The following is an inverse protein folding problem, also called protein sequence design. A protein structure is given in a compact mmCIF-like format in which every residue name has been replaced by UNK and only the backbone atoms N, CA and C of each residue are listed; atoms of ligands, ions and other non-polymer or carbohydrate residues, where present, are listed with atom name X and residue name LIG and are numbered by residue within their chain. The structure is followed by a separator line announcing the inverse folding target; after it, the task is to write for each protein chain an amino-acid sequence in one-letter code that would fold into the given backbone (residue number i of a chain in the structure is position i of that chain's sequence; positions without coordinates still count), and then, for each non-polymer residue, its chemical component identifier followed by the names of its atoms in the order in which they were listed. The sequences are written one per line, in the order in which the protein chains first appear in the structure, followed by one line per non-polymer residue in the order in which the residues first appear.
data_IF_613086430916
#
_entry.id   IF_613086430916
#
_cell.length_a   1.000
_cell.length_b   1.000
_cell.length_c   1.000
_cell.angle_alpha   90.00
_cell.angle_beta   90.00
_cell.angle_gamma   90.00
#
_symmetry.space_group_name_H-M   'P 1'
#
loop_
_entity.id
_entity.type
_entity.pdbx_description
1 polymer ?
#
# COMPACT_ATOMS: atom_id res chain seq x y z
N UNK A 1 8.31 -2.82 0.19
CA UNK A 1 8.39 -3.30 -0.76
C UNK A 1 7.75 -4.47 -1.96
N UNK A 2 6.70 -5.29 -1.31
CA UNK A 2 6.06 -6.26 -2.16
C UNK A 2 4.89 -5.51 -2.12
N UNK A 3 4.11 -4.82 -1.69
CA UNK A 3 2.55 -4.06 -1.57
C UNK A 3 3.16 -3.58 -2.61
N UNK A 4 3.70 -2.48 -3.13
CA UNK A 4 4.08 -1.47 -3.54
C UNK A 4 4.33 -1.72 -5.51
N UNK A 5 5.14 -3.55 -5.48
CA UNK A 5 4.75 -3.77 -6.76
C UNK A 5 3.61 -4.25 -7.02
N UNK A 6 2.72 -4.90 -5.69
CA UNK A 6 1.29 -5.52 -6.43
C UNK A 6 0.47 -4.16 -6.79
N UNK A 7 0.68 -2.98 -5.92
CA UNK A 7 -0.25 -1.68 -6.62
C UNK A 7 0.49 -1.40 -8.08
N UNK A 8 1.38 -1.52 -8.58
CA UNK A 8 1.90 -1.28 -10.13
C UNK A 8 1.27 -2.30 -10.98
N UNK A 9 1.17 -3.50 -10.79
CA UNK A 9 0.25 -4.21 -10.94
C UNK A 9 -1.21 -4.14 -11.51
N UNK A 10 -1.47 -3.83 -10.34
CA UNK A 10 -3.25 -4.14 -10.07
C UNK A 10 -3.63 -2.37 -11.19
N UNK A 11 -2.91 -1.26 -11.33
CA UNK A 11 -3.02 -0.36 -11.90
C UNK A 11 -2.75 -0.80 -13.73
N UNK A 12 -1.94 -1.60 -13.98
CA UNK A 12 -1.43 -2.45 -15.28
C UNK A 12 -2.77 -2.79 -15.78
N UNK A 13 -3.36 -3.39 -14.78
CA UNK A 13 -4.18 -4.48 -15.19
C UNK A 13 -5.37 -3.97 -15.19
N UNK A 14 -5.92 -3.08 -14.22
CA UNK A 14 -7.00 -2.38 -14.90
C UNK A 14 -6.90 -1.80 -15.82
N UNK A 15 -5.82 -0.80 -16.56
CA UNK A 15 -5.62 -0.16 -17.82
C UNK A 15 -6.25 -0.94 -18.45
N UNK A 16 -5.46 -2.28 -18.56
CA UNK A 16 -5.92 -3.27 -19.88
C UNK A 16 -7.43 -3.86 -19.78
N UNK A 17 -7.71 -3.66 -18.34
CA UNK A 17 -9.05 -4.07 -18.11
C UNK A 17 -9.93 -2.95 -19.19
N UNK A 18 -9.37 -2.19 -18.91
CA UNK A 18 -10.01 -0.39 -19.64
C UNK A 18 -10.46 -0.37 -20.98
N UNK A 19 -8.69 -0.90 -21.59
CA UNK A 19 -9.21 -0.86 -22.80
C UNK A 19 -9.51 -2.04 -23.49
N UNK A 20 -9.40 -2.86 -22.70
CA UNK A 20 -10.16 -4.57 -23.77
C UNK A 20 -11.91 -4.26 -23.30
N UNK A 21 -12.56 -3.51 -22.58
CA UNK A 21 -13.86 -3.52 -22.60
C UNK A 21 -14.38 -1.94 -23.94
N UNK A 22 -13.56 -0.82 -24.01
CA UNK A 22 -13.02 -0.24 -24.91
C UNK A 22 -13.09 -1.29 -26.43
N UNK A 23 -12.44 -2.07 -26.61
CA UNK A 23 -12.39 -2.37 -27.51
C UNK A 23 -13.18 -2.48 -28.82
N UNK A 24 -14.56 -3.23 -28.32
CA UNK A 24 -15.56 -3.37 -29.92
C UNK A 24 -16.08 -1.57 -30.28
N UNK A 25 -15.78 -0.55 -29.20
CA UNK A 25 -16.15 0.37 -29.58
C UNK A 25 -15.15 1.07 -30.60
N UNK A 26 -14.06 0.66 -30.32
CA UNK A 26 -12.36 1.27 -31.13
C UNK A 26 -12.88 0.45 -31.99
N UNK A 27 -13.13 -1.22 -32.45
CA UNK A 27 -12.99 -1.44 -33.64
C UNK A 27 -14.32 -0.80 -34.59
N UNK A 28 -15.21 -0.46 -34.12
CA UNK A 28 -16.74 0.12 -34.43
C UNK A 28 -16.14 1.69 -34.97
N UNK A 29 -15.28 2.41 -34.94
CA UNK A 29 -14.73 3.62 -35.49
C UNK A 29 -13.75 3.06 -36.60
N UNK A 30 -12.62 2.64 -36.42
CA UNK A 30 -11.73 2.05 -36.60
C UNK A 30 -12.03 1.70 -38.35
N UNK A 31 -13.07 0.50 -38.23
CA UNK A 31 -13.64 -0.46 -39.35
C UNK A 31 -14.50 0.26 -40.22
N UNK A 32 -15.07 1.48 -39.49
CA UNK A 32 -15.81 1.99 -40.36
C UNK A 32 -15.09 2.33 -41.60
N UNK A 33 -16.57 2.44 -42.81
CA UNK A 33 -16.14 3.08 -44.33
C UNK A 33 -16.97 4.09 -44.68
N UNK A 34 -17.46 5.23 -43.25
CA UNK A 34 -19.18 5.75 -43.88
C UNK A 34 -18.20 6.70 -45.17
N UNK A 35 -19.31 7.09 -45.69
CA UNK A 35 -19.38 7.44 -47.38
C UNK A 35 -20.65 9.18 -47.16
N UNK A 36 -21.59 8.67 -46.60
CA UNK A 36 -22.55 9.88 -46.61
C UNK A 36 -22.69 10.37 -45.32
N UNK A 37 -23.08 11.88 -45.40
CA UNK A 37 -23.17 12.59 -44.27
C UNK A 37 -23.62 12.07 -43.24
N UNK A 38 -25.17 11.27 -43.24
CA UNK A 38 -25.79 10.54 -42.07
C UNK A 38 -24.69 9.42 -41.51
N UNK A 39 -23.76 8.99 -42.31
CA UNK A 39 -22.81 7.84 -41.99
C UNK A 39 -21.61 8.41 -41.04
N UNK A 40 -21.00 9.81 -41.49
CA UNK A 40 -19.86 10.05 -40.77
C UNK A 40 -20.87 11.16 -39.81
N UNK A 41 -21.19 11.47 -39.75
CA UNK A 41 -21.80 12.06 -38.39
C UNK A 41 -22.64 10.89 -37.12
N UNK A 42 -22.47 9.54 -37.97
CA UNK A 42 -22.79 8.64 -36.91
C UNK A 42 -21.54 8.34 -36.22
N UNK A 43 -20.69 8.04 -37.46
CA UNK A 43 -18.82 8.05 -36.60
C UNK A 43 -18.42 9.46 -35.72
N UNK A 44 -18.61 9.99 -36.00
CA UNK A 44 -18.36 11.06 -34.81
C UNK A 44 -19.22 11.13 -33.47
N UNK A 45 -20.10 10.76 -33.68
CA UNK A 45 -20.70 10.39 -32.65
C UNK A 45 -20.25 9.11 -31.63
N UNK A 46 -19.78 8.48 -32.40
CA UNK A 46 -19.30 6.65 -31.55
C UNK A 46 -18.02 6.97 -31.48
N UNK A 47 -16.95 8.32 -31.87
CA UNK A 47 -15.82 8.94 -31.57
C UNK A 47 -16.04 9.59 -30.34
N UNK A 48 -16.92 10.58 -30.12
CA UNK A 48 -17.23 11.13 -28.79
C UNK A 48 -17.53 10.49 -27.13
N UNK A 49 -18.08 9.29 -28.16
CA UNK A 49 -18.99 8.45 -26.88
C UNK A 49 -17.32 7.53 -26.47
N UNK A 50 -16.39 7.28 -26.61
CA UNK A 50 -15.37 6.61 -27.40
C UNK A 50 -14.21 7.61 -26.18
N UNK A 51 -13.93 8.85 -26.65
CA UNK A 51 -13.93 9.59 -25.84
C UNK A 51 -14.07 10.28 -24.47
N UNK A 52 -15.49 10.19 -24.13
CA UNK A 52 -16.13 10.25 -22.93
C UNK A 52 -15.65 8.66 -22.23
N UNK A 53 -15.97 7.66 -22.49
CA UNK A 53 -16.10 6.45 -22.03
C UNK A 53 -13.87 5.66 -21.67
N UNK A 54 -13.50 6.37 -22.27
CA UNK A 54 -11.83 6.30 -22.04
C UNK A 54 -11.66 7.41 -20.50
N UNK A 55 -11.72 8.75 -21.06
CA UNK A 55 -11.40 9.29 -19.84
C UNK A 55 -12.21 9.46 -18.90
N UNK A 56 -13.07 9.00 -18.84
CA UNK A 56 -13.80 8.55 -17.17
C UNK A 56 -14.89 9.83 -16.98
N UNK A 57 -14.70 11.16 -17.72
CA UNK A 57 -15.36 12.36 -17.31
C UNK A 57 -16.63 12.43 -17.85
N UNK A 58 -17.63 11.67 -16.72
CA UNK A 58 -18.89 11.44 -16.70
C UNK A 58 -19.46 10.87 -17.86
N UNK A 59 -21.04 10.63 -17.92
CA UNK A 59 -21.98 9.37 -18.81
C UNK A 59 -21.95 9.92 -19.34
N UNK A 60 -21.92 8.73 -21.15
CA UNK A 60 -22.13 8.94 -22.14
C UNK A 60 -23.95 9.09 -22.61
N UNK A 61 -24.47 8.85 -21.81
CA UNK A 61 -25.95 9.14 -21.21
C UNK A 61 -26.30 10.47 -21.46
N UNK A 62 -25.37 11.70 -20.57
CA UNK A 62 -26.07 12.90 -20.43
C UNK A 62 -25.52 13.15 -21.35
N UNK A 63 -26.52 14.69 -22.08
CA UNK A 63 -26.63 15.44 -22.87
C UNK A 63 -25.69 16.30 -22.94
N UNK A 64 -25.71 16.91 -21.79
CA UNK A 64 -24.50 17.89 -21.19
C UNK A 64 -23.18 17.88 -21.40
N UNK A 65 -22.53 16.73 -20.90
CA UNK A 65 -21.73 15.96 -20.88
C UNK A 65 -21.05 15.60 -22.26
N UNK A 66 -22.38 15.22 -23.00
CA UNK A 66 -21.88 14.49 -24.28
C UNK A 66 -21.81 16.14 -25.27
N UNK A 67 -22.30 16.94 -25.18
CA UNK A 67 -22.62 18.67 -25.56
C UNK A 67 -21.10 19.48 -25.36
N UNK A 68 -20.23 18.92 -24.27
CA UNK A 68 -19.00 19.87 -23.79
C UNK A 68 -17.87 19.04 -24.45
N UNK A 69 -17.93 17.64 -24.27
CA UNK A 69 -16.61 16.65 -25.10
C UNK A 69 -17.14 16.95 -26.51
N UNK A 70 -18.32 16.96 -27.09
CA UNK A 70 -18.31 17.32 -28.47
C UNK A 70 -17.68 18.42 -28.86
N UNK A 71 -17.90 19.91 -28.00
CA UNK A 71 -17.90 20.87 -28.22
C UNK A 71 -15.98 21.01 -28.23
N UNK A 72 -15.37 20.54 -27.37
CA UNK A 72 -14.18 19.98 -26.96
C UNK A 72 -13.29 19.09 -28.07
N UNK A 73 -14.01 18.73 -28.36
CA UNK A 73 -13.61 17.53 -29.81
C UNK A 73 -13.41 18.47 -31.07
N UNK A 74 -14.45 19.44 -31.57
CA UNK A 74 -14.37 19.97 -32.86
C UNK A 74 -13.64 21.11 -32.96
N UNK A 75 -12.95 21.28 -31.13
CA UNK A 75 -11.99 22.70 -31.26
C UNK A 75 -10.79 22.23 -31.78
N UNK A 76 -10.60 20.74 -31.64
CA UNK A 76 -9.06 20.33 -31.84
C UNK A 76 -9.30 18.86 -33.32
N UNK A 77 -10.15 18.81 -33.50
CA UNK A 77 -11.19 17.55 -34.81
C UNK A 77 -12.33 18.06 -34.85
N UNK A 78 -12.23 18.76 -36.06
CA UNK A 78 -13.33 19.60 -36.80
C UNK A 78 -13.91 18.40 -37.53
N UNK A 79 -15.16 18.29 -38.11
CA UNK A 79 -16.16 17.01 -38.72
C UNK A 79 -15.54 17.22 -40.00
N UNK A 80 -14.48 17.92 -40.63
CA UNK A 80 -14.03 17.97 -42.20
C UNK A 80 -12.83 17.22 -42.09
N UNK A 81 -12.40 16.93 -40.90
CA UNK A 81 -11.07 16.07 -40.81
C UNK A 81 -11.66 14.60 -40.76
N UNK A 82 -12.64 14.58 -40.65
CA UNK A 82 -13.17 12.80 -40.08
C UNK A 82 -13.01 11.87 -41.59
N UNK A 83 -13.14 12.44 -42.86
CA UNK A 83 -12.66 11.98 -43.66
C UNK A 83 -10.96 11.54 -44.04
N UNK A 84 -10.01 12.24 -43.50
CA UNK A 84 -8.72 12.42 -43.50
C UNK A 84 -8.56 11.26 -42.22
N UNK A 85 -9.20 11.59 -41.58
CA UNK A 85 -9.27 10.36 -40.13
C UNK A 85 -9.34 8.87 -41.02
N UNK A 86 -10.45 8.49 -41.45
CA UNK A 86 -11.20 7.19 -42.45
C UNK A 86 -10.20 6.81 -43.35
N UNK A 87 -9.29 7.41 -43.79
CA UNK A 87 -8.26 6.88 -44.70
C UNK A 87 -7.01 6.07 -44.27
N UNK A 88 -6.56 6.79 -42.82
CA UNK A 88 -5.66 5.88 -42.11
C UNK A 88 -5.78 4.95 -41.76
N UNK A 89 -4.47 3.86 -41.47
CA UNK A 89 -4.84 2.66 -41.49
C UNK A 89 -4.82 2.17 -39.95
N UNK A 90 -5.85 1.32 -39.40
CA UNK A 90 -6.62 0.84 -38.24
C UNK A 90 -5.47 1.95 -36.97
N UNK A 91 -4.26 0.82 -36.97
CA UNK A 91 -2.89 1.57 -35.83
C UNK A 91 -3.06 2.72 -35.97
N UNK A 92 -3.16 3.51 -36.79
CA UNK A 92 -2.99 4.96 -36.56
C UNK A 92 -4.50 5.44 -36.16
N UNK A 93 -5.69 4.98 -36.75
CA UNK A 93 -6.79 5.66 -35.95
C UNK A 93 -6.75 4.90 -34.54
N UNK A 94 -6.10 3.99 -33.92
CA UNK A 94 -6.55 3.83 -32.70
C UNK A 94 -5.57 4.74 -32.02
N UNK A 95 -4.37 4.88 -32.29
CA UNK A 95 -3.12 5.78 -31.34
C UNK A 95 -3.80 7.17 -31.74
N UNK A 96 -4.83 8.05 -32.64
CA UNK A 96 -4.94 9.32 -33.27
C UNK A 96 -6.49 9.20 -32.29
N UNK A 97 -7.40 8.23 -31.87
CA UNK A 97 -8.44 8.26 -31.12
C UNK A 97 -7.43 8.35 -29.49
N UNK A 98 -6.77 7.86 -29.56
CA UNK A 98 -6.00 7.71 -27.65
C UNK A 98 -5.73 9.49 -27.20
N UNK A 99 -4.64 9.78 -28.62
CA UNK A 99 -4.39 11.45 -28.56
C UNK A 99 -5.66 12.01 -28.38
N UNK A 100 -6.39 12.29 -29.05
CA UNK A 100 -8.00 13.02 -28.97
C UNK A 100 -7.95 12.94 -27.76
N UNK A 101 -8.19 12.09 -26.95
CA UNK A 101 -8.49 11.32 -25.96
C UNK A 101 -8.03 12.49 -25.04
N UNK A 102 -7.05 12.27 -24.72
CA UNK A 102 -5.95 13.02 -24.33
C UNK A 102 -5.60 14.50 -24.12
N UNK A 103 -6.31 14.94 -25.39
CA UNK A 103 -6.16 16.27 -26.07
C UNK A 103 -7.26 16.85 -25.12
N UNK A 104 -8.50 16.09 -26.04
CA UNK A 104 -10.28 16.82 -24.82
C UNK A 104 -10.00 16.80 -23.41
N UNK A 105 -9.86 15.63 -23.19
CA UNK A 105 -9.61 15.59 -21.53
C UNK A 105 -9.25 16.79 -20.79
N UNK A 106 -8.04 16.75 -21.21
CA UNK A 106 -7.72 18.74 -21.03
C UNK A 106 -7.75 19.53 -21.19
N UNK A 107 -9.20 19.49 -22.51
CA UNK A 107 -9.66 20.71 -22.71
C UNK A 107 -10.64 21.18 -21.72
N UNK A 108 -11.37 19.83 -21.91
CA UNK A 108 -12.33 19.73 -20.16
C UNK A 108 -12.10 20.34 -19.05
N UNK A 109 -10.82 19.55 -18.69
CA UNK A 109 -10.43 20.08 -17.89
C UNK A 109 -9.87 21.78 -17.16
N UNK A 110 -9.49 22.22 -18.15
CA UNK A 110 -9.28 23.61 -18.09
C UNK A 110 -10.60 24.81 -18.25
N UNK A 111 -11.95 23.84 -18.78
CA UNK A 111 -12.85 24.39 -19.05
C UNK A 111 -13.80 24.48 -17.86
N UNK A 112 -13.58 23.53 -16.63
CA UNK A 112 -13.99 23.07 -15.28
C UNK A 112 -13.50 24.21 -14.71
N UNK A 113 -11.81 24.75 -14.85
CA UNK A 113 -11.46 25.21 -13.77
C UNK A 113 -11.30 26.48 -13.52
N UNK A 114 -12.29 26.98 -15.98
CA UNK A 114 -12.91 28.46 -16.16
C UNK A 114 -14.05 28.71 -15.49
N UNK A 115 -14.69 27.38 -15.24
CA UNK A 115 -16.40 28.02 -15.03
C UNK A 115 -17.04 28.00 -15.95
N UNK A 116 -16.40 26.90 -17.14
CA UNK A 116 -17.50 27.01 -18.49
C UNK A 116 -17.68 26.27 -18.90
N UNK A 117 -17.42 25.04 -18.33
CA UNK A 117 -17.69 23.89 -18.31
C UNK A 117 -17.56 22.64 -17.14
N UNK A 118 -17.42 21.66 -17.28
CA UNK A 118 -17.40 20.82 -16.59
C UNK A 118 -18.29 19.58 -15.71
N UNK A 119 -19.31 19.82 -16.44
CA UNK A 119 -20.56 18.67 -16.05
C UNK A 119 -19.80 17.32 -16.15
N UNK A 120 -20.45 16.58 -14.79
CA UNK A 120 -20.12 15.07 -14.64
C UNK A 120 -18.59 15.03 -14.57
N UNK A 121 -18.01 15.79 -14.35
CA UNK A 121 -16.03 15.78 -13.78
C UNK A 121 -16.16 15.90 -12.32
N UNK A 122 -16.31 15.03 -11.72
CA UNK A 122 -15.95 14.95 -10.32
C UNK A 122 -14.66 15.31 -9.66
N UNK A 123 -14.50 16.21 -8.32
CA UNK A 123 -13.41 16.70 -7.83
C UNK A 123 -12.46 15.73 -7.21
N UNK A 124 -11.95 14.90 -8.29
CA UNK A 124 -10.69 13.80 -7.60
C UNK A 124 -9.92 14.13 -6.53
N UNK A 125 -9.34 15.04 -6.49
CA UNK A 125 -8.11 16.08 -5.65
C UNK A 125 -9.14 16.48 -4.71
N UNK A 126 -10.06 16.42 -4.67
CA UNK A 126 -11.21 16.78 -3.10
C UNK A 126 -11.15 15.72 -2.40
N UNK A 127 -11.95 14.99 -3.44
CA UNK A 127 -12.08 13.14 -2.89
C UNK A 127 -11.26 12.63 -2.10
N UNK A 128 -9.65 12.58 -3.06
CA UNK A 128 -8.80 12.32 -2.24
C UNK A 128 -8.31 13.03 -0.98
N UNK A 129 -7.96 14.23 -0.80
CA UNK A 129 -8.12 15.10 0.24
C UNK A 129 -8.69 14.42 1.34
N UNK A 130 -10.00 13.73 1.61
CA UNK A 130 -11.12 13.55 2.34
C UNK A 130 -10.78 11.71 2.68
N UNK A 131 -10.53 11.49 1.67
CA UNK A 131 -10.59 9.82 1.44
C UNK A 131 -9.39 9.78 2.48
N UNK A 132 -8.31 9.79 1.68
CA UNK A 132 -7.09 9.27 2.84
C UNK A 132 -6.70 10.02 3.95
N UNK A 133 -7.30 10.86 4.75
CA UNK A 133 -7.27 10.78 6.06
C UNK A 133 -8.32 9.85 6.20
N UNK A 134 -9.56 9.65 6.17
CA UNK A 134 -10.64 9.09 6.28
C UNK A 134 -9.73 7.12 6.58
N UNK A 135 -9.60 6.91 5.36
CA UNK A 135 -8.75 5.78 5.59
C UNK A 135 -7.38 5.38 6.49
N UNK A 136 -6.51 6.43 6.67
CA UNK A 136 -5.33 6.24 7.70
C UNK A 136 -6.17 6.20 9.08
N UNK A 137 -7.05 7.18 9.44
CA UNK A 137 -7.76 7.21 10.84
C UNK A 137 -8.15 5.44 11.35
N UNK A 138 -8.77 4.99 9.95
CA UNK A 138 -10.01 3.76 10.29
C UNK A 138 -8.77 3.21 10.97
N UNK A 139 -7.57 2.74 10.19
CA UNK A 139 -6.63 1.86 9.98
C UNK A 139 -5.19 1.90 11.60
N UNK A 140 -5.51 3.25 11.29
CA UNK A 140 -4.64 3.67 13.38
C UNK A 140 -5.87 3.35 14.18
N UNK A 141 -7.34 3.18 14.43
CA UNK A 141 -7.94 2.91 15.15
C UNK A 141 -7.82 1.48 15.14
N UNK A 142 -7.98 0.32 14.23
CA UNK A 142 -7.76 -0.82 14.05
C UNK A 142 -6.07 -0.95 14.57
N UNK A 143 -5.04 -0.36 14.32
CA UNK A 143 -3.69 -0.84 14.43
C UNK A 143 -3.71 -0.54 16.34
N UNK A 144 -4.62 0.58 16.34
CA UNK A 144 -4.21 0.38 18.03
C UNK A 144 -4.91 -0.76 18.33
N UNK A 145 -6.53 -1.24 17.96
CA UNK A 145 -6.98 -1.85 18.94
C UNK A 145 -6.13 -3.41 18.63
N UNK A 146 -5.75 -3.62 17.74
CA UNK A 146 -4.90 -5.04 17.73
C UNK A 146 -3.76 -4.68 18.83
N UNK A 147 -2.91 -4.03 19.03
CA UNK A 147 -1.78 -3.46 20.17
C UNK A 147 -2.33 -3.96 20.87
N UNK A 148 -3.48 -2.97 21.30
CA UNK A 148 -4.18 -3.29 22.93
C UNK A 148 -4.69 -5.22 23.00
N UNK A 149 -4.62 -5.88 22.05
CA UNK A 149 -4.76 -7.26 21.94
C UNK A 149 -3.54 -7.90 22.30
N UNK A 150 -2.87 -7.31 22.06
CA UNK A 150 -1.37 -7.66 21.67
C UNK A 150 -0.82 -7.86 22.84
N UNK A 151 -0.90 -6.39 24.06
CA UNK A 151 -0.56 -5.88 24.86
C UNK A 151 -0.92 -6.72 26.25
N UNK A 152 -2.17 -7.14 25.80
CA UNK A 152 -3.14 -8.50 27.08
C UNK A 152 -2.65 -9.33 26.61
N UNK A 153 -2.53 -10.37 25.60
CA UNK A 153 -2.06 -11.57 25.28
C UNK A 153 -0.45 -11.73 26.00
N UNK A 154 0.60 -10.82 25.50
CA UNK A 154 2.18 -10.69 25.96
C UNK A 154 2.06 -10.75 27.68
N UNK A 155 1.16 -9.66 28.42
CA UNK A 155 0.81 -10.02 29.50
C UNK A 155 0.55 -11.32 30.43
N UNK A 156 -0.88 -11.96 30.02
CA UNK A 156 -1.58 -12.87 30.19
C UNK A 156 -0.22 -14.64 29.61
N UNK A 157 0.40 -14.16 29.01
CA UNK A 157 1.97 -15.28 28.78
C UNK A 157 2.80 -15.13 29.66
N UNK A 158 3.18 -14.16 30.01
CA UNK A 158 4.08 -13.40 31.46
C UNK A 158 3.93 -14.03 32.30
N UNK A 159 2.81 -13.90 32.47
CA UNK A 159 1.36 -14.22 33.94
C UNK A 159 1.89 -16.12 34.06
N UNK A 160 1.89 -16.47 32.94
CA UNK A 160 1.30 -18.04 33.39
C UNK A 160 3.06 -18.57 33.35
N UNK A 161 3.70 -18.30 32.59
CA UNK A 161 5.12 -18.88 32.38
C UNK A 161 5.57 -18.84 34.37
N UNK A 162 5.13 -18.07 34.76
CA UNK A 162 5.26 -18.32 36.94
C UNK A 162 4.59 -19.23 36.95
N UNK A 163 4.05 -20.03 36.89
CA UNK A 163 3.06 -21.27 37.23
C UNK A 163 3.10 -22.06 35.95
N UNK A 164 3.14 -23.68 37.27
CA UNK A 164 3.94 -24.73 35.96
C UNK A 164 2.74 -25.96 36.64
N UNK A 165 1.25 -25.67 35.63
CA UNK A 165 0.47 -26.34 35.64
C UNK A 165 -0.10 -27.24 34.27
N UNK A 166 -0.42 -28.48 34.02
CA UNK A 166 -0.48 -28.70 32.45
C UNK A 166 -1.80 -28.43 31.97
N UNK A 167 -2.93 -27.88 32.32
CA UNK A 167 -4.09 -27.44 31.89
C UNK A 167 -3.76 -25.41 31.59
N UNK A 168 -2.84 -25.48 32.06
CA UNK A 168 -2.32 -24.01 31.64
C UNK A 168 -1.82 -24.07 30.95
N UNK A 169 -0.50 -24.79 30.46
CA UNK A 169 0.30 -25.02 29.16
C UNK A 169 -0.77 -25.67 28.00
N UNK A 170 -1.36 -26.05 28.04
CA UNK A 170 -2.87 -25.88 26.63
C UNK A 170 -3.15 -24.75 25.59
N UNK A 171 -3.54 -24.03 27.63
CA UNK A 171 -4.31 -22.56 27.19
C UNK A 171 -3.10 -21.42 26.35
N UNK A 172 -1.95 -21.87 27.22
CA UNK A 172 -0.86 -21.10 26.85
C UNK A 172 -0.42 -21.37 24.96
N UNK A 173 0.04 -22.49 25.09
CA UNK A 173 -0.34 -22.87 23.39
C UNK A 173 -1.10 -21.58 22.33
N UNK A 174 -2.12 -21.77 22.47
CA UNK A 174 -3.38 -21.30 21.89
C UNK A 174 -3.45 -20.03 22.11
N UNK A 175 -3.05 -19.65 23.08
CA UNK A 175 -3.02 -17.84 23.44
C UNK A 175 -1.47 -17.00 22.55
N UNK A 176 -0.88 -17.89 22.63
CA UNK A 176 0.76 -17.67 21.42
C UNK A 176 0.06 -17.34 20.45
N UNK A 177 -0.47 -18.87 20.31
CA UNK A 177 -0.86 -18.45 18.44
C UNK A 177 -1.96 -17.35 18.12
N UNK A 178 -2.86 -17.19 19.13
CA UNK A 178 -3.36 -15.87 19.18
C UNK A 178 -2.17 -14.65 19.18
N UNK A 179 -1.81 -14.52 19.99
CA UNK A 179 -0.64 -13.17 20.16
C UNK A 179 0.50 -13.11 18.53
N UNK A 180 0.20 -14.06 17.74
CA UNK A 180 1.21 -14.54 16.28
C UNK A 180 0.33 -14.15 15.19
N UNK A 181 -0.68 -13.88 15.60
CA UNK A 181 -1.82 -13.77 14.57
C UNK A 181 -2.14 -12.43 14.53
N UNK A 182 -2.34 -11.95 15.90
CA UNK A 182 -2.29 -10.31 16.20
C UNK A 182 -1.53 -9.34 15.81
N UNK A 183 -0.14 -10.15 16.50
CA UNK A 183 0.90 -9.36 15.83
C UNK A 183 1.08 -9.29 14.19
N UNK A 184 0.95 -10.73 13.77
CA UNK A 184 0.86 -10.20 12.31
C UNK A 184 -0.22 -9.25 11.30
N UNK A 185 -1.23 -9.16 12.06
CA UNK A 185 -2.36 -8.23 12.07
C UNK A 185 -1.56 -6.97 12.07
N UNK A 186 -1.22 -6.50 13.23
CA UNK A 186 -0.59 -5.07 13.39
C UNK A 186 0.71 -4.93 12.37
N UNK A 187 1.47 -6.00 12.00
CA UNK A 187 2.63 -5.58 10.97
C UNK A 187 1.75 -5.33 9.39
N UNK A 188 0.70 -6.22 9.48
CA UNK A 188 -0.02 -5.84 7.63
C UNK A 188 -0.79 -4.59 8.00
N UNK A 189 -1.31 -3.92 9.14
CA UNK A 189 -1.70 -2.62 9.37
C UNK A 189 -1.02 -1.37 9.20
N UNK A 190 0.41 -2.07 9.58
CA UNK A 190 1.44 -0.97 9.29
C UNK A 190 2.06 -0.51 8.18
N UNK A 191 1.72 -1.60 6.90
CA UNK A 191 2.67 -1.46 5.71
C UNK A 191 1.24 -1.00 4.70
N UNK A 192 -0.04 -1.57 5.19
CA UNK A 192 -1.45 -0.51 4.36
C UNK A 192 -1.15 0.80 5.23
N UNK A 193 -0.97 1.16 6.21
CA UNK A 193 -0.82 2.44 6.42
C UNK A 193 0.38 3.33 5.56
N UNK A 194 1.89 2.59 5.40
CA UNK A 194 2.65 3.37 4.93
C UNK A 194 2.59 3.96 3.46
N UNK A 195 1.65 2.43 2.92
CA UNK A 195 1.32 2.53 1.35
C UNK A 195 -0.07 4.03 1.45
N UNK A 196 -0.62 4.29 2.37
CA UNK A 196 -1.59 5.24 2.38
C UNK A 196 -1.18 6.62 2.27
N UNK A 197 -0.43 6.61 3.14
CA UNK A 197 0.77 7.81 3.41
C UNK A 197 1.48 7.77 2.26
N UNK A 198 1.78 6.96 1.45
CA UNK A 198 2.65 7.01 -0.15
C UNK A 198 1.80 7.93 -0.56
N UNK A 199 0.50 7.16 -0.74
CA UNK A 199 -0.75 7.58 -1.57
C UNK A 199 -0.98 9.33 -1.48
N UNK A 200 -1.19 9.47 0.04
CA UNK A 200 -0.92 11.12 0.16
C UNK A 200 0.16 11.96 -0.12
N UNK A 201 1.45 11.57 -0.23
CA UNK A 201 2.52 12.31 -0.81
C UNK A 201 2.43 12.36 -2.91
N UNK A 202 1.87 11.03 -3.01
CA UNK A 202 2.26 11.28 -4.20
C UNK A 202 0.41 12.59 -5.05
N UNK A 203 -0.09 12.65 -4.24
CA UNK A 203 -1.35 13.32 -4.27
C UNK A 203 -0.91 14.52 -4.57
N UNK A 204 -0.43 14.73 -2.92
CA UNK A 204 0.22 15.95 -3.03
C UNK A 204 0.96 16.44 -3.78
N UNK A 205 2.08 16.11 -4.68
CA UNK A 205 2.67 16.79 -5.51
C UNK A 205 2.01 16.32 -7.01
N UNK A 206 0.79 15.39 -7.09
CA UNK A 206 0.18 15.82 -8.88
C UNK A 206 -0.70 16.73 -8.51
N UNK A 207 -1.43 17.42 -7.11
CA UNK A 207 -2.05 18.80 -6.94
C UNK A 207 -1.17 19.58 -7.52
N UNK A 208 0.36 19.79 -6.86
CA UNK A 208 0.97 20.97 -7.48
C UNK A 208 0.81 21.15 -8.78
N UNK A 209 1.41 19.83 -9.59
CA UNK A 209 1.58 20.05 -10.97
C UNK A 209 0.36 20.21 -11.70
N UNK A 210 -0.63 19.66 -11.36
CA UNK A 210 -1.94 19.83 -11.85
C UNK A 210 -2.33 21.81 -11.86
N UNK A 211 -1.88 22.13 -10.85
CA UNK A 211 -2.16 23.28 -10.44
C UNK A 211 -1.23 24.19 -11.63
N UNK A 212 0.20 23.82 -11.58
CA UNK A 212 0.94 24.52 -12.16
C UNK A 212 0.87 24.54 -13.87
N UNK A 213 0.58 23.40 -13.93
CA UNK A 213 0.23 23.05 -15.91
C UNK A 213 -1.42 23.94 -15.74
N UNK A 214 -2.12 23.79 -15.09
CA UNK A 214 -3.67 24.63 -15.04
C UNK A 214 -2.81 26.35 -15.31
N UNK A 215 -2.49 27.11 -13.98
CA UNK A 215 -2.12 27.94 -14.56
C UNK A 215 -1.17 28.56 -16.24
N UNK A 216 -0.26 27.68 -16.12
CA UNK A 216 0.56 27.40 -17.81
C UNK A 216 -0.71 27.93 -18.43
N UNK A 217 -1.56 26.70 -18.90
CA UNK A 217 -2.64 26.96 -20.29
C UNK A 217 -3.29 28.39 -20.23
N UNK A 218 -3.77 28.56 -18.55
CA UNK A 218 -4.36 29.49 -18.66
C UNK A 218 -4.06 31.22 -19.31
N UNK A 219 -2.13 31.06 -18.56
CA UNK A 219 -1.51 32.12 -19.21
C UNK A 219 -1.51 32.21 -20.74
N UNK A 220 -1.35 31.47 -21.39
CA UNK A 220 -1.04 31.04 -22.60
C UNK A 220 -1.96 31.61 -23.40
N UNK A 221 -3.69 31.02 -22.82
CA UNK A 221 -5.07 31.07 -23.41
C UNK A 221 -5.25 32.85 -23.26
N UNK A 222 -5.01 33.45 -22.11
CA UNK A 222 -5.11 34.95 -21.79
C UNK A 222 -4.63 35.66 -23.09
N UNK A 223 -3.52 35.18 -22.97
CA UNK A 223 -2.37 36.50 -23.66
C UNK A 223 -2.73 36.43 -25.13
N UNK A 224 -3.53 36.13 -25.70
CA UNK A 224 -3.84 35.66 -27.49
C UNK A 224 -4.97 35.38 -27.59
N UNK A 225 -5.34 35.80 -28.85
CA UNK A 225 -6.25 35.57 -29.34
C UNK A 225 -6.25 34.54 -30.29
N UNK A 226 -5.31 34.00 -30.72
CA UNK A 226 -5.15 32.56 -31.87
C UNK A 226 -3.91 32.02 -31.11
N UNK A 227 -4.16 30.83 -30.39
CA UNK A 227 -2.78 30.21 -29.60
C UNK A 227 -2.33 28.76 -30.86
N UNK A 228 -0.90 29.12 -30.94
CA UNK A 228 -0.59 27.38 -32.30
C UNK A 228 -1.18 26.31 -31.05
N UNK A 229 -1.46 25.35 -31.60
CA UNK A 229 -1.80 23.80 -30.60
C UNK A 229 -0.82 23.05 -30.56
N UNK A 230 0.39 23.25 -31.17
CA UNK A 230 1.92 22.61 -30.67
C UNK A 230 2.82 23.58 -29.10
N UNK A 231 1.72 24.96 -28.93
CA UNK A 231 1.99 25.17 -27.41
C UNK A 231 1.09 24.46 -26.41
N UNK A 232 0.20 24.47 -26.75
CA UNK A 232 -1.40 23.90 -25.61
C UNK A 232 -1.27 22.34 -25.43
N UNK A 233 -1.46 21.46 -26.77
CA UNK A 233 -1.48 20.41 -26.81
C UNK A 233 -0.76 19.15 -25.86
N UNK A 234 0.50 19.78 -25.64
CA UNK A 234 1.69 18.96 -24.84
C UNK A 234 0.87 19.16 -23.04
N UNK A 235 0.81 20.54 -23.34
CA UNK A 235 -0.32 20.77 -20.97
C UNK A 235 -1.45 20.64 -21.43
N UNK A 236 -2.29 20.25 -22.28
CA UNK A 236 -3.87 19.49 -22.10
C UNK A 236 -3.14 18.07 -22.01
N UNK A 237 -2.00 17.34 -22.74
CA UNK A 237 -2.08 15.73 -22.85
C UNK A 237 -1.54 15.79 -20.95
N UNK A 238 -0.32 16.24 -20.55
CA UNK A 238 0.04 16.34 -19.03
C UNK A 238 -1.19 16.41 -18.03
N UNK A 239 -2.02 17.48 -18.53
CA UNK A 239 -3.71 17.58 -17.56
C UNK A 239 -4.17 16.43 -17.52
N UNK A 240 -4.44 15.76 -18.69
CA UNK A 240 -5.24 14.20 -18.44
C UNK A 240 -4.12 13.27 -18.30
N UNK A 241 -3.23 13.28 -17.70
CA UNK A 241 -2.35 12.14 -17.48
C UNK A 241 -2.10 12.30 -15.92
N UNK A 242 -2.09 13.52 -15.17
CA UNK A 242 -2.33 13.48 -13.67
C UNK A 242 -3.71 13.24 -13.91
N UNK A 243 -4.31 13.28 -14.20
CA UNK A 243 -6.39 13.12 -14.07
C UNK A 243 -6.20 11.81 -13.76
N UNK A 244 -5.42 11.21 -14.82
CA UNK A 244 -5.99 9.61 -15.01
C UNK A 244 -5.08 8.86 -13.70
N UNK A 245 -3.71 9.82 -12.83
CA UNK A 245 -2.94 9.18 -12.33
C UNK A 245 -3.95 9.36 -10.53
N UNK A 246 -5.12 10.76 -10.78
CA UNK A 246 -5.65 10.62 -9.82
C UNK A 246 -6.80 9.41 -10.00
N UNK A 247 -6.73 8.97 -10.93
CA UNK A 247 -8.10 7.97 -11.01
C UNK A 247 -7.04 6.46 -10.23
N UNK A 248 -6.31 6.73 -10.38
CA UNK A 248 -5.50 4.99 -10.46
C UNK A 248 -5.00 5.42 -9.02
N UNK A 249 -4.37 6.32 -8.36
CA UNK A 249 -4.82 6.88 -6.40
C UNK A 249 -6.33 6.23 -6.05
N UNK A 250 -7.03 6.85 -6.45
CA UNK A 250 -8.39 6.62 -6.08
C UNK A 250 -8.64 4.67 -6.18
N UNK A 251 -7.94 4.20 -6.69
CA UNK A 251 -8.56 2.97 -7.20
C UNK A 251 -6.97 2.08 -6.00
N UNK A 252 -5.67 2.23 -5.67
CA UNK A 252 -4.79 2.25 -5.48
C UNK A 252 -5.82 2.06 -3.58
N UNK A 253 -6.59 3.39 -3.40
CA UNK A 253 -7.12 3.24 -1.69
C UNK A 253 -8.30 2.71 -1.95
N UNK A 254 -9.10 2.19 -2.36
CA UNK A 254 -10.14 1.74 -2.97
C UNK A 254 -9.18 -0.09 -2.37
N UNK A 255 -8.39 -0.75 -2.81
CA UNK A 255 -7.90 -1.46 -2.62
C UNK A 255 -7.69 -1.86 -1.36
N UNK A 256 -6.84 -1.08 -0.56
CA UNK A 256 -6.63 -0.79 0.63
C UNK A 256 -7.25 -0.81 1.15
N UNK A 257 -8.82 -0.01 1.57
CA UNK A 257 -9.21 -0.10 2.32
C UNK A 257 -10.00 -1.46 2.57
N UNK A 258 -9.96 -2.31 1.21
CA UNK A 258 -10.46 -3.64 1.30
C UNK A 258 -10.05 -4.87 2.15
N UNK A 259 -8.39 -4.71 1.87
CA UNK A 259 -7.26 -5.51 2.15
C UNK A 259 -7.56 -5.30 3.95
N UNK A 260 -7.65 -3.72 4.34
CA UNK A 260 -8.17 -3.81 5.90
C UNK A 260 -9.09 -4.41 6.34
N UNK A 261 -10.42 -4.48 5.50
CA UNK A 261 -11.80 -5.04 6.02
C UNK A 261 -11.24 -6.04 5.98
N UNK A 262 -10.83 -7.12 4.62
CA UNK A 262 -10.43 -8.36 4.53
C UNK A 262 -8.89 -9.15 5.67
N UNK A 263 -8.43 -8.36 6.32
CA UNK A 263 -7.26 -8.70 7.84
C UNK A 263 -8.27 -8.77 8.56
N UNK A 264 -9.55 -8.10 9.15
CA UNK A 264 -9.93 -7.90 10.25
C UNK A 264 -10.56 -9.29 10.24
N UNK A 265 -10.95 -10.00 9.21
CA UNK A 265 -11.75 -11.66 9.48
C UNK A 265 -10.86 -12.84 10.17
N UNK A 266 -9.32 -12.26 9.94
CA UNK A 266 -8.21 -13.23 10.28
C UNK A 266 -8.07 -13.02 12.17
N UNK A 267 -8.77 -12.47 12.67
CA UNK A 267 -9.24 -12.34 14.65
C UNK A 267 -10.40 -12.66 14.37
N UNK A 268 -11.17 -13.07 13.93
CA UNK A 268 -12.70 -13.54 14.42
C UNK A 268 -12.24 -14.98 15.30
N UNK A 269 -11.79 -15.73 14.54
CA UNK A 269 -11.40 -17.41 14.96
C UNK A 269 -11.00 -16.75 16.74
N UNK A 270 -9.82 -16.41 17.13
CA UNK A 270 -9.21 -15.46 18.48
C UNK A 270 -10.55 -15.32 19.32
N UNK A 271 -10.97 -14.70 19.00
CA UNK A 271 -12.36 -13.70 19.56
C UNK A 271 -13.00 -14.58 20.21
N UNK A 272 -13.29 -15.95 19.28
CA UNK A 272 -14.60 -16.72 20.11
C UNK A 272 -13.52 -17.77 21.10
N UNK A 273 -12.70 -18.12 21.09
CA UNK A 273 -11.46 -18.96 21.76
C UNK A 273 -11.47 -17.96 22.88
N UNK A 274 -10.88 -16.81 22.84
CA UNK A 274 -11.06 -15.98 24.02
C UNK A 274 -11.36 -14.28 23.88
N UNK A 275 -12.77 -14.75 24.33
CA UNK A 275 -14.25 -14.03 24.50
C UNK A 275 -13.75 -12.88 25.88
N UNK A 276 -14.03 -11.73 26.01
CA UNK A 276 -13.48 -11.01 27.04
C UNK A 276 -14.50 -11.25 28.19
N UNK A 277 -15.17 -11.93 28.28
CA UNK A 277 -15.45 -12.29 29.30
C UNK A 277 -14.59 -13.47 30.17
N UNK A 278 -13.90 -14.10 29.68
CA UNK A 278 -12.91 -14.99 29.77
C UNK A 278 -11.59 -14.15 30.13
N UNK A 279 -11.01 -12.83 29.19
CA UNK A 279 -10.04 -12.52 29.37
C UNK A 279 -9.89 -11.48 30.59
N UNK A 280 -10.94 -10.76 30.96
CA UNK A 280 -11.07 -9.94 31.24
C UNK A 280 -10.72 -9.83 32.92
N UNK A 281 -11.42 -11.15 33.10
CA UNK A 281 -11.13 -11.65 35.01
C UNK A 281 -9.84 -12.38 34.89
N UNK A 282 -8.92 -12.74 33.77
CA UNK A 282 -7.53 -13.17 33.75
C UNK A 282 -6.18 -11.94 33.69
N UNK A 283 -7.14 -10.96 33.33
CA UNK A 283 -6.35 -9.70 33.35
C UNK A 283 -6.28 -8.66 34.92
N UNK A 284 -7.15 -8.83 35.88
CA UNK A 284 -7.43 -8.87 36.89
C UNK A 284 -6.51 -8.42 38.07
N UNK A 285 -5.62 -7.33 38.30
CA UNK A 285 -4.51 -7.32 39.09
C UNK A 285 -3.69 -7.62 38.31
N UNK A 286 -3.38 -7.61 37.13
CA UNK A 286 -2.11 -7.57 35.76
C UNK A 286 -1.62 -5.95 35.72
N UNK A 287 -0.76 -5.43 35.37
CA UNK A 287 -0.15 -4.42 35.05
C UNK A 287 -0.13 -4.76 33.89
N UNK A 288 -0.77 -4.25 32.33
CA UNK A 288 -0.73 -4.59 31.17
C UNK A 288 0.35 -3.29 30.94
N UNK A 289 1.60 -3.73 30.06
CA UNK A 289 2.60 -3.11 29.62
C UNK A 289 2.14 -2.56 27.80
N UNK A 290 2.32 -1.62 27.51
CA UNK A 290 2.93 -1.24 26.13
C UNK A 290 4.29 -1.65 25.69
N UNK A 291 4.45 -1.83 24.68
CA UNK A 291 5.96 -1.90 24.18
C UNK A 291 6.51 -1.19 24.34
N UNK A 292 6.33 0.15 24.22
CA UNK A 292 7.18 1.57 25.17
C UNK A 292 7.70 0.95 26.50
N UNK A 293 6.33 0.54 26.97
CA UNK A 293 7.00 0.75 28.66
C UNK A 293 7.71 -0.54 29.07
N UNK A 294 7.61 -1.90 28.01
CA UNK A 294 8.38 -2.78 28.20
C UNK A 294 9.42 -2.31 27.32
N UNK A 295 10.23 -1.60 26.63
CA UNK A 295 11.25 -1.57 26.40
C UNK A 295 11.94 -0.16 27.30
N UNK A 296 11.60 0.58 27.74
CA UNK A 296 11.36 2.06 28.44
C UNK A 296 11.95 1.26 30.29
N UNK A 297 12.19 -0.05 30.73
CA UNK A 297 11.87 -0.44 31.85
C UNK A 297 13.33 -1.15 32.29
N UNK A 298 13.87 -1.47 31.44
CA UNK A 298 15.31 -1.62 31.16
C UNK A 298 16.12 -0.36 30.83
N UNK A 299 15.78 0.34 30.08
CA UNK A 299 16.47 1.59 29.29
C UNK A 299 18.16 1.93 29.62
N UNK A 300 18.63 2.31 30.99
CA UNK A 300 19.90 2.58 31.63
C UNK A 300 20.54 1.24 31.69
N UNK A 301 19.99 0.08 32.08
CA UNK A 301 20.76 -1.25 32.09
C UNK A 301 21.64 -1.53 30.33
N UNK A 302 22.72 -1.22 30.77
CA UNK A 302 23.56 -1.22 29.11
C UNK A 302 24.17 -2.81 29.46
N UNK A 303 24.81 -3.32 28.14
CA UNK A 303 25.75 -4.35 28.35
C UNK A 303 27.31 -3.52 28.30
N UNK A 304 27.93 -4.08 29.04
CA UNK A 304 29.29 -3.60 29.19
C UNK A 304 30.32 -4.34 27.67
N UNK A 305 30.77 -3.86 26.98
CA UNK A 305 31.38 -4.54 25.96
C UNK A 305 32.70 -4.94 26.04
N UNK A 306 33.64 -4.06 27.45
CA UNK A 306 34.70 -4.87 27.73
C UNK A 306 34.85 -6.33 28.58
N UNK A 307 33.08 -6.77 29.11
CA UNK A 307 33.05 -8.04 29.65
C UNK A 307 33.13 -9.11 28.29
N UNK A 308 32.99 -8.72 26.87
CA UNK A 308 33.27 -9.64 25.69
C UNK A 308 33.79 -9.25 24.91
N UNK A 309 35.44 -10.39 24.55
CA UNK A 309 36.42 -9.84 23.69
C UNK A 309 36.13 -9.54 22.21
N UNK A 310 35.54 -10.92 22.20
CA UNK A 310 35.29 -11.41 20.83
C UNK A 310 33.91 -10.75 19.90
N UNK A 311 32.81 -10.62 20.74
CA UNK A 311 31.51 -10.30 20.38
C UNK A 311 31.59 -8.54 20.23
N UNK A 312 30.66 -8.18 18.96
CA UNK A 312 30.72 -6.68 18.25
C UNK A 312 29.58 -6.50 18.72
N UNK A 313 29.35 -4.96 19.80
CA UNK A 313 28.10 -4.67 20.21
C UNK A 313 28.23 -3.12 19.81
N UNK A 314 26.76 -2.64 19.35
CA UNK A 314 26.37 -1.21 18.63
C UNK A 314 25.83 -0.70 19.72
N UNK A 315 25.69 0.59 19.48
CA UNK A 315 24.79 1.37 20.76
C UNK A 315 24.42 2.66 19.68
N UNK A 316 23.55 3.06 20.23
CA UNK A 316 22.38 4.44 19.69
C UNK A 316 23.54 5.56 19.37
N UNK A 317 24.18 5.55 20.73
CA UNK A 317 25.40 7.06 21.34
C UNK A 317 26.79 7.06 19.84
N UNK A 318 27.19 5.69 20.08
CA UNK A 318 28.49 5.45 19.03
C UNK A 318 28.53 5.01 17.68
N UNK A 319 27.06 4.71 17.05
CA UNK A 319 26.86 3.89 16.04
C UNK A 319 26.34 5.04 14.73
N UNK A 320 27.03 4.66 13.74
CA UNK A 320 26.65 6.03 12.53
C UNK A 320 25.83 5.00 11.74
N UNK A 321 24.76 6.05 11.31
CA UNK A 321 23.52 5.10 11.01
C UNK A 321 22.66 3.70 11.75
N UNK A 322 23.15 3.78 13.12
CA UNK A 322 22.51 3.04 14.05
C UNK A 322 20.95 2.72 13.59
N UNK A 323 19.95 3.72 13.33
CA UNK A 323 18.90 3.28 12.90
C UNK A 323 18.67 2.46 11.54
N UNK A 324 19.44 2.50 10.67
CA UNK A 324 19.49 1.89 9.59
C UNK A 324 19.94 0.17 9.88
N UNK A 325 20.28 0.18 11.07
CA UNK A 325 20.66 -1.41 11.51
C UNK A 325 19.54 -2.57 11.81
N UNK A 326 19.40 -3.42 10.29
CA UNK A 326 18.54 -4.61 10.21
C UNK A 326 18.33 -5.20 11.49
N UNK A 327 17.49 -5.50 12.62
CA UNK A 327 17.60 -6.04 14.20
C UNK A 327 16.47 -7.31 12.93
N UNK A 328 17.34 -8.62 13.78
CA UNK A 328 16.65 -9.94 13.54
C UNK A 328 15.28 -10.14 14.06
N UNK A 329 14.48 -11.04 13.60
CA UNK A 329 13.05 -11.16 14.03
C UNK A 329 12.90 -10.25 14.31
N UNK A 330 12.05 -9.15 13.75
CA UNK A 330 11.86 -7.85 13.57
C UNK A 330 11.92 -6.90 15.21
N UNK A 331 13.14 -7.01 15.58
CA UNK A 331 13.62 -6.46 17.02
C UNK A 331 12.65 -6.97 18.37
N UNK A 332 12.21 -8.13 18.04
CA UNK A 332 11.87 -8.98 19.08
C UNK A 332 12.97 -9.38 19.99
N UNK A 333 13.14 -9.95 21.30
CA UNK A 333 14.36 -10.06 22.18
C UNK A 333 14.59 -11.65 21.64
N UNK A 334 15.51 -11.65 20.65
CA UNK A 334 16.12 -12.68 20.68
C UNK A 334 16.36 -14.25 21.72
N UNK A 335 16.96 -13.45 22.83
CA UNK A 335 17.19 -14.92 24.07
C UNK A 335 15.58 -14.96 24.48
N UNK A 336 14.73 -14.11 24.64
CA UNK A 336 13.68 -14.71 25.48
C UNK A 336 12.49 -15.23 24.21
N UNK A 337 12.30 -15.04 22.80
CA UNK A 337 11.81 -15.84 22.10
C UNK A 337 12.33 -17.54 22.64
N UNK A 338 13.86 -17.72 22.55
CA UNK A 338 14.11 -19.18 22.74
C UNK A 338 13.59 -19.91 23.58
N UNK A 339 14.21 -19.01 24.58
CA UNK A 339 13.61 -19.51 25.74
C UNK A 339 12.37 -19.57 26.85
N UNK A 340 12.17 -18.95 26.58
CA UNK A 340 9.91 -18.85 26.57
C UNK A 340 9.47 -19.11 25.94
N UNK A 341 10.01 -20.38 25.20
CA UNK A 341 8.74 -21.20 23.90
C UNK A 341 7.91 -20.04 23.05
N UNK A 342 8.85 -19.21 22.73
CA UNK A 342 8.08 -18.63 21.59
C UNK A 342 7.45 -17.10 21.82
N UNK A 343 7.90 -16.91 23.24
CA UNK A 343 7.35 -15.57 23.91
C UNK A 343 7.94 -14.71 22.77
N UNK A 344 7.04 -13.54 22.36
CA UNK A 344 7.34 -12.37 21.96
C UNK A 344 7.74 -11.01 22.79
N UNK A 345 8.55 -10.82 22.95
CA UNK A 345 8.50 -9.32 23.90
C UNK A 345 9.85 -8.19 22.91
N UNK A 346 9.39 -7.53 22.87
CA UNK A 346 10.16 -6.27 22.64
C UNK A 346 11.61 -6.42 22.54
N UNK A 347 12.36 -6.22 22.14
CA UNK A 347 14.15 -6.13 22.56
C UNK A 347 14.39 -5.00 22.47
N UNK A 348 15.00 -4.17 23.55
CA UNK A 348 15.38 -2.51 23.51
C UNK A 348 16.71 -2.52 22.78
N UNK A 349 17.25 -1.49 21.79
CA UNK A 349 18.37 -1.30 21.12
C UNK A 349 19.78 -0.91 22.24
N UNK A 350 18.53 -0.08 23.05
CA UNK A 350 19.71 0.90 23.80
C UNK A 350 20.10 -0.02 24.84
N UNK A 351 19.97 -1.13 25.01
CA UNK A 351 20.91 -2.03 26.10
C UNK A 351 22.04 -2.44 25.32
N UNK A 352 22.17 -2.54 24.16
CA UNK A 352 23.56 -3.29 23.17
C UNK A 352 22.66 -3.83 22.01
N UNK A 353 23.01 -3.70 20.80
CA UNK A 353 22.60 -4.52 19.97
C UNK A 353 23.85 -5.51 19.45
N UNK A 354 23.45 -6.82 19.33
CA UNK A 354 25.16 -8.28 19.52
C UNK A 354 24.91 -7.65 17.67
N UNK A 355 26.24 -7.86 17.17
CA UNK A 355 26.40 -8.44 15.69
C UNK A 355 26.97 -9.88 15.91
N UNK A 356 26.62 -10.71 15.49
CA UNK A 356 26.99 -12.20 15.27
C UNK A 356 26.26 -12.66 13.95
N UNK A 357 27.80 -12.97 13.02
CA UNK A 357 27.60 -13.66 11.85
C UNK A 357 26.60 -12.81 10.70
N UNK A 358 26.97 -11.67 10.64
CA UNK A 358 26.49 -10.42 10.33
C UNK A 358 24.99 -9.95 10.02
N UNK A 359 24.46 -10.35 11.53
CA UNK A 359 23.24 -10.17 12.21
C UNK A 359 23.50 -9.26 12.88
N UNK A 360 22.09 -8.77 13.40
CA UNK A 360 21.84 -7.75 14.42
C UNK A 360 20.57 -8.31 15.21
N UNK A 361 21.20 -8.49 16.81
CA UNK A 361 19.93 -9.53 17.54
C UNK A 361 19.99 -7.94 19.01
N UNK A 362 18.44 -7.88 19.18
CA UNK A 362 17.99 -7.07 20.30
C UNK A 362 17.70 -7.96 21.34
N UNK A 363 17.64 -7.46 22.73
CA UNK A 363 17.49 -7.87 24.00
C UNK A 363 16.75 -7.18 24.48
N UNK A 364 15.38 -7.71 25.24
CA UNK A 364 15.20 -6.92 26.82
C UNK A 364 15.18 -6.69 28.01
N UNK A 365 16.43 -7.50 27.91
CA UNK A 365 17.36 -7.30 29.55
C UNK A 365 18.82 -7.48 29.32
N UNK A 366 19.65 -6.62 30.21
CA UNK A 366 20.96 -6.96 30.11
C UNK A 366 21.74 -8.49 30.38
N UNK A 367 20.83 -9.59 30.87
CA UNK A 367 20.87 -10.54 30.96
C UNK A 367 20.53 -11.29 30.31
N UNK A 368 19.46 -11.19 29.62
CA UNK A 368 19.38 -12.16 27.70
C UNK A 368 20.37 -11.87 27.45
N UNK A 369 20.65 -10.46 26.90
CA UNK A 369 21.67 -10.17 26.39
C UNK A 369 23.28 -11.22 26.34
N UNK A 370 23.63 -11.22 28.00
CA UNK A 370 24.63 -12.00 28.23
C UNK A 370 24.61 -13.00 27.88
N UNK A 371 23.05 -14.00 28.46
CA UNK A 371 22.92 -15.01 28.71
C UNK A 371 23.06 -15.53 26.83
N UNK A 372 22.44 -14.85 26.24
CA UNK A 372 23.03 -15.10 24.42
C UNK A 372 23.99 -15.00 24.22
N UNK A 373 25.17 -13.73 24.27
CA UNK A 373 26.19 -13.83 23.90
C UNK A 373 27.05 -14.94 24.12
N UNK A 374 26.71 -15.71 25.21
CA UNK A 374 27.53 -16.76 25.73
C UNK A 374 27.54 -18.39 24.65
N UNK A 375 26.30 -18.24 24.20
CA UNK A 375 26.19 -19.31 23.10
C UNK A 375 24.90 -18.57 21.97
N UNK A 376 25.21 -17.82 20.96
CA UNK A 376 24.37 -17.32 20.44
C UNK A 376 24.08 -18.15 19.18
N UNK A 377 24.67 -19.28 18.98
CA UNK A 377 24.01 -20.22 17.74
C UNK A 377 23.24 -21.40 18.31
N UNK A 378 23.34 -21.35 19.83
CA UNK A 378 22.14 -22.17 20.55
C UNK A 378 20.86 -21.77 20.51
N UNK A 379 20.71 -20.79 20.93
CA UNK A 379 19.80 -19.81 20.93
C UNK A 379 19.21 -19.59 19.58
N UNK A 380 19.71 -19.18 18.70
CA UNK A 380 19.51 -18.89 17.31
C UNK A 380 19.19 -20.59 16.71
N UNK A 381 19.69 -21.69 16.63
CA UNK A 381 18.96 -22.58 16.31
C UNK A 381 17.44 -23.38 16.70
N UNK A 382 17.42 -23.34 18.53
CA UNK A 382 15.97 -23.06 19.43
C UNK A 382 15.27 -22.19 18.25
N UNK A 383 15.14 -21.06 18.51
CA UNK A 383 14.50 -19.96 17.52
C UNK A 383 14.20 -20.53 15.80
N UNK A 384 14.84 -21.16 15.29
CA UNK A 384 14.62 -21.59 14.08
C UNK A 384 13.73 -23.00 14.13
N UNK A 385 14.16 -24.12 15.67
CA UNK A 385 13.34 -24.61 15.66
C UNK A 385 11.72 -24.69 15.82
N UNK A 386 11.70 -23.50 16.48
CA UNK A 386 10.29 -23.17 16.93
C UNK A 386 9.72 -22.57 16.14
N UNK A 387 9.97 -21.88 14.96
CA UNK A 387 9.45 -21.53 13.92
C UNK A 387 9.14 -23.06 12.77
N UNK A 388 9.76 -23.85 12.71
CA UNK A 388 8.93 -24.82 12.46
C UNK A 388 8.43 -25.67 12.73
N UNK A 389 7.71 -25.43 14.19
CA UNK A 389 6.45 -25.91 14.60
C UNK A 389 5.25 -24.99 14.60
N UNK A 390 5.58 -23.61 14.21
CA UNK A 390 4.85 -22.50 13.61
C UNK A 390 5.00 -21.57 12.66
N UNK A 391 4.71 -22.21 11.34
CA UNK A 391 5.08 -21.61 10.33
C UNK A 391 4.45 -19.80 9.70
N UNK A 392 3.52 -19.27 10.68
CA UNK A 392 3.12 -17.91 11.04
C UNK A 392 4.36 -16.94 11.22
N UNK A 393 5.69 -17.85 12.14
CA UNK A 393 6.75 -17.55 13.02
C UNK A 393 7.74 -17.24 11.96
N UNK A 394 7.57 -17.70 10.82
CA UNK A 394 8.94 -17.86 9.36
C UNK A 394 8.15 -15.96 9.20
N UNK A 395 6.94 -16.15 8.93
CA UNK A 395 7.16 -14.36 8.07
C UNK A 395 7.02 -13.27 8.80
N UNK A 396 6.47 -13.57 10.44
CA UNK A 396 6.30 -12.67 11.61
C UNK A 396 7.92 -12.33 11.94
N UNK A 397 8.55 -13.09 12.01
CA UNK A 397 10.27 -13.33 12.36
C UNK A 397 11.32 -12.37 11.14
N UNK A 398 10.65 -12.82 9.53
CA UNK A 398 11.92 -12.55 9.01
C UNK A 398 12.81 -13.78 8.31
N UNK A 399 12.07 -14.81 8.93
CA UNK A 399 13.10 -16.13 8.85
C UNK A 399 13.36 -16.71 7.64
N UNK A 400 12.97 -16.18 6.35
CA UNK A 400 12.87 -16.93 4.91
C UNK A 400 14.52 -17.08 4.63
N UNK A 401 15.40 -16.65 4.76
CA UNK A 401 16.48 -16.67 4.65
C UNK A 401 17.48 -17.88 5.71
N UNK A 402 16.53 -18.43 6.49
CA UNK A 402 16.91 -19.34 7.41
C UNK A 402 16.33 -20.90 7.12
N UNK A 403 15.68 -20.74 6.32
CA UNK A 403 14.46 -21.57 5.23
C UNK A 403 14.76 -21.90 3.45
N UNK A 404 15.09 -21.02 3.43
CA UNK A 404 15.94 -20.98 1.80
C UNK A 404 15.62 -22.35 0.66
N UNK A 405 16.63 -23.49 2.06
CA UNK A 405 16.65 -24.89 1.21
C UNK A 405 15.22 -25.38 1.95
N UNK A 406 14.21 -25.26 1.95
CA UNK A 406 12.78 -26.12 2.47
C UNK A 406 11.89 -25.25 1.12
N UNK A 407 11.95 -24.01 0.46
CA UNK A 407 11.86 -23.35 -0.07
C UNK A 407 12.34 -22.89 -0.88
N UNK A 408 12.74 -23.76 -2.55
CA UNK A 408 12.78 -22.80 -3.65
C UNK A 408 11.94 -21.56 -3.82
N UNK A 409 12.58 -20.60 -3.18
CA UNK A 409 11.27 -19.45 -3.72
C UNK A 409 10.84 -19.31 -5.38
N UNK A 410 11.50 -19.80 -6.42
CA UNK A 410 10.94 -19.72 -7.71
C UNK A 410 10.14 -20.78 -8.03
N UNK A 411 9.58 -21.49 -7.07
CA UNK A 411 8.58 -22.22 -7.60
C UNK A 411 7.32 -22.12 -6.57
N UNK A 412 7.05 -21.09 -5.84
CA UNK A 412 5.81 -20.68 -5.23
C UNK A 412 4.96 -19.35 -6.45
N UNK A 413 5.94 -18.58 -7.03
CA UNK A 413 5.56 -17.99 -8.08
C UNK A 413 4.90 -18.60 -9.08
N UNK A 414 5.43 -19.48 -9.64
CA UNK A 414 4.60 -20.22 -10.88
C UNK A 414 3.55 -21.22 -10.79
N UNK A 415 3.45 -21.28 -9.29
CA UNK A 415 2.08 -21.89 -8.78
C UNK A 415 0.69 -20.74 -8.30
N UNK A 416 0.77 -19.69 -8.31
CA UNK A 416 0.36 -18.33 -7.74
C UNK A 416 -0.24 -18.18 -9.55
N UNK A 417 0.48 -18.01 -10.57
CA UNK A 417 0.20 -17.78 -11.76
C UNK A 417 -0.41 -18.71 -13.42
N UNK A 418 -1.19 -20.05 -12.47
CA UNK A 418 -1.47 -20.41 -12.76
C UNK A 418 -3.43 -20.09 -12.13
#
# INVERSE_FOLDING_TARGET
MVLCFFLVELIKEQHHVLDSRLAPVSREITDNRARTREELESVYRKIVSYVLLRSGLGSPTDIKVIREATAALQSVFPQTELAAFLSLSKKEKEQQLKELTMIVTGIRLFNKDCGKGGEGIDDLPAILNEAIPAASHHIDIELHASQQLAYRYTALIEMMHQDKNADIELRQTVLKEALYNVRQHEAFLCIILSDVITCAQEVEMMQKEFAAEMEQVNNIVKSKTAVPTSLVYPIFIGLSNLWTSFQDEILVLSFLNNLTVSLQQFLETHALIFPEELIVPLLEGLVIKSDEERLLKNADDKVNPADFVKEEWFFPESTINFSQLLLQYHGFCAYTFAVKDGLLIPGNPSIGVLKHKERYYSFNSKEAAYAFAKCPDKYIKMVAEKAKECAELIQLLELHHQFEYLAPYSQVLHYILQ
#
